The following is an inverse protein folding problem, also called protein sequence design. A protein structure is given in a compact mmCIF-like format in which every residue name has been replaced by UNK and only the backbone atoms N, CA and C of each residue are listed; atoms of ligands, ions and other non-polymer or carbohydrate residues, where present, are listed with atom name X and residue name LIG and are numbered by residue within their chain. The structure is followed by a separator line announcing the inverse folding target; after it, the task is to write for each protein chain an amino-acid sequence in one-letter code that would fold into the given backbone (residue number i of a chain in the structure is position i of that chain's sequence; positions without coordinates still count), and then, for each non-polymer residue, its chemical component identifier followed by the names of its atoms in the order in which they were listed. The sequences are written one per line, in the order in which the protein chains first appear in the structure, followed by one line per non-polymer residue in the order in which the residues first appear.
data_IF_119898163552
#
_entry.id   IF_119898163552
#
_cell.length_a   1.000
_cell.length_b   1.000
_cell.length_c   1.000
_cell.angle_alpha   90.00
_cell.angle_beta   90.00
_cell.angle_gamma   90.00
#
_symmetry.space_group_name_H-M   'P 1'
#
loop_
_entity.id
_entity.type
_entity.pdbx_description
1 polymer ?
#
# COMPACT_ATOMS: atom_id res chain seq x y z
N UNK A 1 -14.75 -2.42 -20.07
CA UNK A 1 -14.16 -3.92 -19.08
C UNK A 1 -15.43 -4.26 -18.49
N UNK A 2 -15.59 -3.53 -17.65
CA UNK A 2 -16.30 -4.29 -16.41
C UNK A 2 -18.04 -4.69 -16.90
N UNK A 3 -18.42 -4.00 -17.86
CA UNK A 3 -19.52 -4.56 -18.65
C UNK A 3 -19.08 -6.12 -19.41
N UNK A 4 -18.28 -6.22 -20.10
CA UNK A 4 -17.58 -7.39 -20.59
C UNK A 4 -17.30 -8.52 -19.64
N UNK A 5 -16.74 -8.42 -18.66
CA UNK A 5 -16.45 -8.99 -17.07
C UNK A 5 -17.79 -9.50 -16.65
N UNK A 6 -18.85 -8.74 -16.61
CA UNK A 6 -20.24 -9.28 -16.30
C UNK A 6 -20.86 -10.30 -17.46
N UNK A 7 -20.54 -9.82 -18.54
CA UNK A 7 -20.92 -11.15 -19.40
C UNK A 7 -20.47 -12.37 -19.18
N UNK A 8 -19.23 -12.77 -19.37
CA UNK A 8 -18.46 -13.25 -19.04
C UNK A 8 -18.95 -14.15 -18.01
N UNK A 9 -18.83 -13.88 -16.70
CA UNK A 9 -19.79 -14.01 -14.93
C UNK A 9 -21.22 -14.50 -15.79
N UNK A 10 -22.31 -14.30 -16.52
CA UNK A 10 -23.39 -14.59 -17.06
C UNK A 10 -24.63 -13.71 -16.18
N UNK A 11 -24.09 -12.58 -16.41
CA UNK A 11 -24.77 -11.32 -15.59
C UNK A 11 -25.03 -10.52 -16.74
N UNK A 12 -26.04 -10.40 -17.83
CA UNK A 12 -25.84 -9.92 -18.65
C UNK A 12 -26.76 -8.32 -18.40
N UNK A 13 -27.39 -8.13 -17.55
CA UNK A 13 -28.24 -7.08 -16.96
C UNK A 13 -27.11 -6.10 -16.48
N UNK A 14 -26.43 -6.65 -15.22
CA UNK A 14 -25.61 -5.97 -15.01
C UNK A 14 -24.11 -5.32 -15.97
N UNK A 15 -23.90 -5.99 -17.44
CA UNK A 15 -23.30 -5.80 -18.21
C UNK A 15 -23.86 -4.72 -18.81
N UNK A 16 -25.40 -4.59 -19.03
CA UNK A 16 -26.07 -3.39 -20.09
C UNK A 16 -25.92 -2.65 -18.65
N UNK A 17 -25.98 -2.27 -17.61
CA UNK A 17 -25.94 -1.14 -16.73
C UNK A 17 -24.59 -0.50 -16.97
N UNK A 18 -23.24 -1.10 -16.45
CA UNK A 18 -22.23 -0.94 -16.80
C UNK A 18 -21.62 -0.05 -18.01
N UNK A 19 -22.53 -0.91 -19.20
CA UNK A 19 -22.40 0.08 -20.43
C UNK A 19 -22.85 1.24 -20.62
N UNK A 20 -24.34 1.52 -20.18
CA UNK A 20 -25.08 2.48 -19.59
C UNK A 20 -24.37 3.46 -19.08
N UNK A 21 -23.96 3.28 -17.75
CA UNK A 21 -22.87 3.97 -17.22
C UNK A 21 -21.52 4.59 -17.99
N UNK A 22 -20.76 3.83 -18.28
CA UNK A 22 -20.04 3.99 -19.10
C UNK A 22 -20.14 4.85 -20.25
N UNK A 23 -21.20 5.12 -21.30
CA UNK A 23 -21.63 5.90 -22.14
C UNK A 23 -21.96 6.68 -21.66
N UNK A 24 -22.67 7.55 -20.61
CA UNK A 24 -23.03 8.52 -19.70
C UNK A 24 -22.00 9.38 -18.84
N UNK A 25 -20.80 8.46 -18.94
CA UNK A 25 -19.67 8.82 -18.40
C UNK A 25 -18.96 9.84 -19.52
N UNK A 26 -18.80 9.15 -20.74
CA UNK A 26 -18.15 9.19 -21.75
C UNK A 26 -18.56 10.84 -22.49
N UNK A 27 -20.04 10.46 -22.34
CA UNK A 27 -20.83 11.80 -22.95
C UNK A 27 -20.63 12.85 -21.66
N UNK A 28 -20.91 12.88 -20.93
CA UNK A 28 -20.23 14.15 -19.35
C UNK A 28 -18.92 14.49 -19.75
N UNK A 29 -17.93 13.70 -20.14
CA UNK A 29 -16.57 14.06 -20.14
C UNK A 29 -16.36 15.08 -21.32
N UNK A 30 -17.09 14.40 -22.88
CA UNK A 30 -17.07 15.17 -23.94
C UNK A 30 -17.71 16.42 -24.06
N UNK A 31 -18.80 16.71 -23.26
CA UNK A 31 -19.43 17.72 -22.79
C UNK A 31 -19.30 18.69 -21.97
N UNK A 32 -17.76 18.36 -21.10
CA UNK A 32 -16.91 19.15 -20.45
C UNK A 32 -15.70 19.80 -21.32
N UNK A 33 -15.22 18.75 -22.09
CA UNK A 33 -14.34 19.39 -23.18
C UNK A 33 -14.19 20.44 -23.81
N UNK A 34 -15.93 20.59 -24.61
CA UNK A 34 -16.52 21.81 -25.29
C UNK A 34 -16.30 23.11 -24.13
N UNK A 35 -16.32 22.85 -23.01
CA UNK A 35 -16.84 24.41 -22.47
C UNK A 35 -15.06 24.69 -21.77
N UNK A 36 -15.46 26.02 -22.83
CA UNK A 36 -14.30 27.11 -22.91
C UNK A 36 -13.74 27.48 -21.71
N UNK A 37 -14.08 27.27 -20.37
CA UNK A 37 -13.81 27.34 -19.04
C UNK A 37 -12.41 26.09 -18.30
N UNK A 38 -12.33 25.21 -19.71
CA UNK A 38 -11.00 24.34 -18.74
C UNK A 38 -10.21 24.29 -19.48
N UNK A 39 -9.72 25.34 -20.75
CA UNK A 39 -8.71 25.79 -21.09
C UNK A 39 -7.48 25.65 -20.42
N UNK A 40 -8.12 26.18 -18.90
CA UNK A 40 -6.57 26.22 -18.13
C UNK A 40 -6.01 25.19 -17.60
N UNK A 41 -6.85 23.52 -18.00
CA UNK A 41 -6.72 22.49 -17.76
C UNK A 41 -5.97 21.57 -18.90
N UNK A 42 -5.61 22.06 -19.82
CA UNK A 42 -5.22 21.62 -21.08
C UNK A 42 -4.26 21.03 -21.17
N UNK A 43 -3.12 21.47 -19.77
CA UNK A 43 -1.61 20.26 -19.16
C UNK A 43 -2.34 19.22 -18.70
N UNK A 44 -3.27 18.86 -17.98
CA UNK A 44 -3.97 17.47 -17.56
C UNK A 44 -4.16 16.97 -18.55
N UNK A 45 -4.32 17.43 -20.09
CA UNK A 45 -4.86 16.28 -20.98
C UNK A 45 -3.11 15.79 -21.63
N UNK A 46 -2.76 16.73 -21.77
CA UNK A 46 -0.81 16.49 -22.01
C UNK A 46 -0.53 15.12 -21.00
N UNK A 47 -0.49 15.46 -19.72
CA UNK A 47 -0.41 14.15 -18.59
C UNK A 47 -1.44 13.39 -18.66
N UNK A 48 -2.44 12.61 -19.21
CA UNK A 48 -2.84 12.29 -19.65
C UNK A 48 -2.50 11.05 -20.84
N UNK A 49 -2.65 11.95 -22.26
CA UNK A 49 -1.95 11.21 -23.40
C UNK A 49 -0.57 10.75 -22.90
N UNK A 50 0.19 11.58 -22.08
CA UNK A 50 1.02 10.84 -21.31
C UNK A 50 1.37 10.09 -20.74
N UNK A 51 0.35 9.39 -20.32
CA UNK A 51 -0.15 8.24 -19.00
C UNK A 51 -0.79 7.45 -20.18
N UNK A 52 -1.26 7.81 -21.29
CA UNK A 52 -2.08 6.93 -22.46
C UNK A 52 -0.72 6.28 -23.10
N UNK A 53 0.55 7.47 -23.46
CA UNK A 53 1.68 7.09 -24.22
C UNK A 53 2.97 6.62 -23.60
N UNK A 54 2.73 6.46 -22.45
CA UNK A 54 3.34 5.87 -21.24
C UNK A 54 2.91 4.02 -21.52
N UNK A 55 1.60 3.87 -21.77
CA UNK A 55 1.61 2.69 -22.26
C UNK A 55 2.10 2.00 -23.39
N UNK A 56 2.66 2.52 -24.07
CA UNK A 56 3.84 1.49 -25.75
C UNK A 56 5.43 1.24 -24.72
N UNK A 57 5.69 2.06 -24.09
CA UNK A 57 6.71 2.04 -22.90
C UNK A 57 6.93 0.72 -21.79
N UNK A 58 5.97 0.80 -21.24
CA UNK A 58 5.22 -0.07 -19.86
C UNK A 58 4.28 -1.33 -20.58
N UNK A 59 4.36 -1.41 -21.56
CA UNK A 59 3.92 -2.52 -22.40
C UNK A 59 4.51 -4.23 -22.35
N UNK A 60 5.78 -3.70 -21.63
CA UNK A 60 6.71 -4.86 -21.20
C UNK A 60 7.01 -5.10 -19.68
N UNK A 61 7.23 -3.81 -18.93
CA UNK A 61 7.59 -3.60 -17.76
C UNK A 61 6.83 -3.35 -17.02
N UNK A 62 5.36 -3.21 -16.82
CA UNK A 62 4.60 -2.45 -16.33
C UNK A 62 3.73 -4.04 -15.22
N UNK A 63 3.45 -4.82 -15.82
CA UNK A 63 2.72 -6.40 -15.10
C UNK A 63 3.90 -7.02 -14.60
N UNK A 64 4.95 -7.16 -15.00
CA UNK A 64 5.98 -7.75 -14.71
C UNK A 64 6.40 -6.96 -13.61
N UNK A 65 6.12 -6.07 -12.70
CA UNK A 65 6.29 -5.27 -11.44
C UNK A 65 5.06 -5.64 -10.79
N UNK A 66 3.83 -5.72 -10.77
CA UNK A 66 2.33 -5.96 -10.14
C UNK A 66 2.60 -8.01 -10.00
N UNK A 67 3.07 -8.79 -10.85
CA UNK A 67 2.86 -10.19 -10.50
C UNK A 67 4.70 -10.60 -10.52
N UNK A 68 5.53 -9.73 -10.62
CA UNK A 68 7.03 -10.21 -10.53
C UNK A 68 7.37 -11.46 -11.60
N UNK A 69 7.22 -11.26 -12.84
CA UNK A 69 7.28 -12.39 -13.87
C UNK A 69 8.88 -12.28 -14.14
N UNK A 70 9.97 -12.83 -13.46
CA UNK A 70 11.44 -13.11 -13.57
C UNK A 70 11.54 -14.55 -14.00
N UNK A 71 11.46 -14.53 -15.36
CA UNK A 71 11.87 -16.22 -15.56
C UNK A 71 10.74 -17.68 -14.94
N UNK A 72 9.48 -17.43 -14.75
CA UNK A 72 8.85 -18.47 -14.35
C UNK A 72 8.00 -18.67 -12.79
N UNK A 73 8.91 -17.52 -12.13
CA UNK A 73 8.00 -17.55 -10.59
C UNK A 73 7.33 -16.12 -11.02
N UNK A 74 5.68 -16.43 -10.38
CA UNK A 74 4.71 -15.45 -10.35
C UNK A 74 5.16 -14.80 -8.49
N UNK A 75 5.34 -13.49 -9.00
CA UNK A 75 5.44 -12.74 -7.66
C UNK A 75 4.74 -11.77 -7.38
N UNK A 76 4.30 -11.98 -5.62
CA UNK A 76 3.04 -11.59 -5.35
C UNK A 76 3.01 -10.20 -5.22
N UNK A 77 2.63 -8.69 -5.94
CA UNK A 77 2.80 -7.93 -5.49
C UNK A 77 1.91 -6.72 -4.62
N UNK A 78 1.84 -6.93 -3.12
CA UNK A 78 0.41 -6.13 -2.83
C UNK A 78 0.95 -4.60 -2.80
N UNK A 79 -0.59 -3.68 -2.93
CA UNK A 79 -0.32 -2.28 -2.56
C UNK A 79 0.56 -2.06 -1.04
N UNK A 80 0.82 -1.47 -1.16
CA UNK A 80 1.39 -0.85 0.33
C UNK A 80 1.14 -0.40 1.39
N UNK A 81 1.43 -0.84 3.01
CA UNK A 81 1.02 -0.70 3.90
C UNK A 81 0.21 0.65 4.76
N UNK A 82 -0.46 0.79 5.51
CA UNK A 82 -0.31 1.91 6.03
C UNK A 82 -0.10 2.43 7.06
N UNK A 83 0.09 3.35 6.77
CA UNK A 83 1.10 4.05 8.38
C UNK A 83 0.88 5.40 8.90
N UNK A 84 1.15 6.05 10.29
CA UNK A 84 1.40 7.44 10.08
C UNK A 84 2.46 7.77 9.89
N UNK A 85 2.42 8.86 8.34
CA UNK A 85 3.61 9.13 8.18
C UNK A 85 3.57 10.58 8.11
N UNK A 86 4.23 11.63 7.40
CA UNK A 86 4.26 13.26 7.36
C UNK A 86 4.28 13.55 6.11
N UNK A 87 3.16 14.41 5.55
CA UNK A 87 2.94 14.75 4.51
C UNK A 87 2.46 16.44 4.07
N UNK A 88 2.86 16.66 3.00
CA UNK A 88 2.01 17.88 3.12
C UNK A 88 0.68 18.06 3.08
N UNK A 89 0.00 18.96 3.80
CA UNK A 89 -1.47 19.13 3.71
C UNK A 89 -2.51 18.48 2.32
N UNK A 90 -1.55 20.07 1.32
CA UNK A 90 -1.97 19.88 0.17
C UNK A 90 -2.02 19.09 -1.02
N UNK A 91 -1.18 17.71 -0.16
CA UNK A 91 -1.17 16.37 -1.05
C UNK A 91 -1.54 15.43 -0.73
N UNK A 92 -2.27 15.86 0.45
CA UNK A 92 -3.28 15.00 0.97
C UNK A 92 -4.88 14.21 0.24
N UNK A 93 -5.16 13.37 0.20
CA UNK A 93 -6.26 13.52 -0.83
C UNK A 93 -7.42 13.31 -0.16
N UNK A 94 -8.49 14.20 -0.76
CA UNK A 94 -9.76 14.47 0.11
C UNK A 94 -10.58 13.25 1.20
N UNK A 95 -10.81 13.77 1.96
CA UNK A 95 -11.01 13.25 3.66
C UNK A 95 -12.45 11.50 2.34
N UNK A 96 -11.68 10.43 2.36
CA UNK A 96 -12.37 9.43 2.60
C UNK A 96 -13.39 9.31 3.49
N UNK A 97 -14.60 8.48 3.31
CA UNK A 97 -16.19 8.29 4.20
C UNK A 97 -15.28 7.66 5.55
N UNK A 98 -14.70 6.69 4.97
CA UNK A 98 -13.98 5.68 6.31
C UNK A 98 -13.40 6.97 7.57
N UNK A 99 -14.06 7.07 8.64
CA UNK A 99 -13.91 7.99 9.44
C UNK A 99 -13.60 7.84 11.17
N UNK A 100 -12.65 7.26 12.27
CA UNK A 100 -12.38 7.12 12.77
C UNK A 100 -11.90 7.85 14.04
N UNK A 101 -13.14 8.30 15.05
CA UNK A 101 -12.73 9.25 15.86
C UNK A 101 -11.53 8.73 16.45
N UNK A 102 -11.07 8.03 17.36
CA UNK A 102 -9.66 7.34 17.83
C UNK A 102 -8.58 7.50 16.93
N UNK A 103 -8.50 7.49 15.49
CA UNK A 103 -7.31 8.29 14.58
C UNK A 103 -7.06 9.91 14.84
N UNK A 104 -8.58 10.86 14.85
CA UNK A 104 -8.57 11.92 14.96
C UNK A 104 -7.88 12.60 16.32
N UNK A 105 -8.59 11.55 17.21
CA UNK A 105 -8.29 11.91 18.84
C UNK A 105 -6.31 11.63 19.05
N UNK A 106 -6.09 10.87 18.52
CA UNK A 106 -4.55 11.01 18.20
C UNK A 106 -3.85 11.67 17.49
N UNK A 107 -4.45 12.14 16.23
CA UNK A 107 -3.58 13.45 15.29
C UNK A 107 -3.66 14.59 16.53
N UNK A 108 -4.74 15.22 16.53
CA UNK A 108 -4.98 16.14 17.71
C UNK A 108 -3.92 15.96 19.04
N UNK A 109 -3.80 14.86 19.79
CA UNK A 109 -2.75 14.72 20.37
C UNK A 109 -1.53 14.43 20.76
N UNK A 110 -1.42 14.37 19.11
CA UNK A 110 0.20 14.59 18.65
C UNK A 110 0.33 15.95 18.56
N UNK A 111 -0.74 17.11 17.32
CA UNK A 111 -0.76 18.17 17.22
C UNK A 111 0.25 18.47 16.25
N UNK A 112 0.63 17.76 15.42
CA UNK A 112 1.70 17.84 14.06
C UNK A 112 0.30 17.34 12.99
N UNK A 113 0.26 18.81 12.50
CA UNK A 113 -0.58 18.99 10.90
C UNK A 113 -0.12 18.30 9.80
N UNK A 114 1.28 17.94 9.81
CA UNK A 114 1.51 16.83 8.49
C UNK A 114 1.27 15.48 8.38
N UNK A 115 1.07 15.23 10.01
CA UNK A 115 0.69 13.85 10.39
C UNK A 115 -0.69 13.17 9.69
N UNK A 116 -0.44 12.04 9.00
CA UNK A 116 -1.39 11.45 8.47
C UNK A 116 -0.92 10.19 8.25
N UNK A 117 -2.51 8.96 8.47
CA UNK A 117 -2.89 8.12 8.18
C UNK A 117 -2.82 7.54 6.51
N UNK A 118 -1.50 6.74 6.05
CA UNK A 118 -1.32 6.64 4.13
C UNK A 118 -0.35 5.43 4.04
N UNK A 119 -0.15 5.36 2.82
CA UNK A 119 0.27 4.31 2.29
C UNK A 119 1.08 5.14 1.12
N UNK A 120 0.99 5.52 1.08
CA UNK A 120 2.12 6.88 -0.12
C UNK A 120 3.33 7.11 0.78
N UNK A 121 4.10 7.11 0.00
CA UNK A 121 5.43 7.77 0.22
C UNK A 121 5.35 9.34 0.92
N UNK A 122 6.27 9.56 1.49
CA UNK A 122 6.23 11.32 2.32
C UNK A 122 7.12 12.49 1.12
N UNK A 123 6.31 13.30 0.74
CA UNK A 123 6.67 14.07 0.40
C UNK A 123 7.41 15.56 0.71
N UNK A 124 7.87 15.22 1.78
CA UNK A 124 8.65 16.33 2.66
C UNK A 124 10.19 15.82 2.19
N UNK A 125 11.11 16.95 2.16
CA UNK A 125 12.40 16.69 1.75
C UNK A 125 13.18 16.27 2.99
N UNK A 126 13.67 15.63 2.40
CA UNK A 126 15.06 14.58 3.30
C UNK A 126 15.84 15.16 3.85
N UNK A 127 16.35 16.50 3.66
CA UNK A 127 17.36 17.83 4.74
C UNK A 127 15.89 18.02 5.20
N UNK A 128 15.02 18.23 5.74
CA UNK A 128 13.87 18.92 5.94
C UNK A 128 13.97 18.12 7.21
N UNK A 129 13.93 16.44 6.79
CA UNK A 129 13.56 15.12 7.83
C UNK A 129 14.62 14.84 8.88
N UNK A 130 15.45 15.12 8.59
CA UNK A 130 16.97 15.20 8.81
C UNK A 130 17.15 16.51 9.96
N UNK A 131 16.83 17.44 9.71
CA UNK A 131 16.62 18.63 10.76
C UNK A 131 15.63 18.31 11.78
N UNK A 132 14.18 17.53 11.60
CA UNK A 132 13.54 17.31 12.24
C UNK A 132 13.98 16.33 13.30
N UNK A 133 14.83 15.31 13.16
CA UNK A 133 15.27 14.34 13.94
C UNK A 133 16.07 15.39 14.93
N UNK A 134 17.08 16.43 14.51
CA UNK A 134 17.73 16.81 15.42
C UNK A 134 17.09 17.44 15.98
N UNK A 135 15.91 18.12 15.92
CA UNK A 135 14.85 18.94 16.69
C UNK A 135 14.51 18.21 17.79
N UNK A 136 13.77 16.89 17.88
CA UNK A 136 13.36 16.02 18.60
C UNK A 136 14.43 15.25 19.64
N UNK A 137 15.87 15.20 19.04
CA UNK A 137 16.84 15.16 20.15
C UNK A 137 17.01 15.78 21.39
N UNK A 138 16.93 17.31 20.72
CA UNK A 138 16.98 18.54 21.72
C UNK A 138 15.91 18.56 22.43
N UNK A 139 15.25 18.45 22.26
CA UNK A 139 13.07 17.85 22.73
C UNK A 139 13.36 16.96 23.90
N UNK A 140 13.97 15.98 23.55
CA UNK A 140 14.07 14.79 24.07
C UNK A 140 15.19 15.21 25.59
N UNK A 141 16.06 15.23 25.45
CA UNK A 141 17.54 16.25 25.74
C UNK A 141 17.12 16.79 27.22
N UNK A 142 16.21 17.98 26.79
CA UNK A 142 15.36 19.05 27.38
C UNK A 142 14.53 18.84 28.67
N UNK A 143 13.67 17.60 28.15
CA UNK A 143 12.24 17.51 29.19
C UNK A 143 12.17 15.80 29.44
N UNK A 144 11.52 15.73 30.28
CA UNK A 144 11.27 14.37 30.00
C UNK A 144 10.41 13.41 28.95
N UNK A 145 11.12 12.55 28.59
CA UNK A 145 10.71 11.73 27.23
C UNK A 145 9.30 11.43 27.21
N UNK A 146 8.62 12.29 26.40
CA UNK A 146 6.68 12.57 25.98
C UNK A 146 6.92 11.18 25.00
N UNK A 147 5.82 10.17 24.72
CA UNK A 147 5.66 8.93 24.39
C UNK A 147 5.34 9.87 22.87
N UNK A 148 5.04 10.97 22.64
CA UNK A 148 4.47 11.73 21.42
C UNK A 148 5.99 12.26 20.85
N UNK A 149 6.55 12.93 21.49
CA UNK A 149 7.78 12.93 20.66
C UNK A 149 8.57 12.25 20.15
N UNK A 150 8.70 10.65 21.37
CA UNK A 150 9.29 9.64 20.79
C UNK A 150 8.72 9.26 19.18
N UNK A 151 7.34 9.38 19.36
CA UNK A 151 6.43 8.75 18.59
C UNK A 151 6.73 9.74 17.04
N UNK A 152 6.47 10.52 16.95
CA UNK A 152 7.45 11.86 15.42
C UNK A 152 8.59 11.51 15.11
N UNK A 153 9.60 11.30 16.42
CA UNK A 153 11.16 11.43 15.99
C UNK A 153 11.56 9.85 15.44
N UNK A 154 10.39 8.80 15.77
CA UNK A 154 10.44 7.08 15.12
C UNK A 154 9.54 7.43 13.81
N UNK A 155 8.46 8.21 13.70
CA UNK A 155 7.95 8.26 12.06
C UNK A 155 8.96 9.22 11.24
N UNK A 156 9.87 10.30 11.80
CA UNK A 156 11.17 10.60 10.95
C UNK A 156 12.41 9.74 10.98
N UNK A 157 13.15 9.34 11.76
CA UNK A 157 13.61 8.25 11.30
C UNK A 157 13.20 6.98 10.44
N UNK A 158 11.86 6.59 10.52
CA UNK A 158 11.40 5.54 9.55
C UNK A 158 11.20 6.11 7.71
N UNK A 159 11.51 7.92 7.73
CA UNK A 159 11.13 8.27 6.38
C UNK A 159 12.71 8.64 6.04
N UNK A 160 13.83 8.80 6.72
CA UNK A 160 15.31 8.86 6.67
C UNK A 160 15.55 7.29 6.37
N UNK A 161 15.28 6.40 6.65
CA UNK A 161 15.49 4.96 6.25
C UNK A 161 16.52 4.49 7.33
N UNK A 162 16.25 5.20 8.61
CA UNK A 162 17.13 5.02 9.89
C UNK A 162 16.20 3.57 10.33
N UNK A 163 15.86 2.62 9.83
CA UNK A 163 14.99 1.79 10.39
C UNK A 163 15.07 0.89 11.73
N UNK A 164 16.20 0.77 12.07
CA UNK A 164 16.99 0.22 13.72
C UNK A 164 16.62 1.42 14.51
N UNK A 165 17.04 2.30 14.11
CA UNK A 165 16.74 3.43 15.37
C UNK A 165 15.04 3.80 15.62
N UNK A 166 14.58 3.68 14.45
CA UNK A 166 13.19 4.28 14.30
C UNK A 166 12.64 2.81 15.49
N UNK A 167 12.45 1.62 14.73
CA UNK A 167 12.42 0.37 15.82
C UNK A 167 12.82 0.85 17.54
N UNK A 168 13.58 0.88 17.48
CA UNK A 168 14.18 1.15 18.82
C UNK A 168 13.83 2.14 19.63
N UNK A 169 12.91 3.34 18.81
CA UNK A 169 12.23 4.62 19.30
C UNK A 169 11.10 4.35 19.27
N UNK A 170 10.52 3.58 18.45
CA UNK A 170 9.01 3.25 18.69
C UNK A 170 8.69 2.59 19.57
N UNK A 171 9.98 1.23 20.18
CA UNK A 171 9.83 0.64 21.48
C UNK A 171 10.14 1.72 22.88
N UNK A 172 11.01 2.26 23.06
CA UNK A 172 10.73 3.34 23.67
C UNK A 172 9.22 4.37 24.20
N UNK A 173 8.64 4.50 23.06
CA UNK A 173 7.40 4.66 23.25
C UNK A 173 6.75 4.31 23.50
N UNK A 174 5.98 3.03 23.35
CA UNK A 174 5.72 1.97 23.74
C UNK A 174 5.70 1.64 24.94
N UNK A 175 7.02 1.49 25.55
CA UNK A 175 7.07 1.42 26.93
C UNK A 175 6.34 2.33 28.50
N UNK A 176 6.67 3.79 27.23
CA UNK A 176 5.67 4.84 28.44
C UNK A 176 4.32 4.59 27.86
N UNK A 177 3.88 4.08 27.04
CA UNK A 177 2.34 4.10 26.34
C UNK A 177 1.79 2.79 25.63
N UNK A 178 1.98 1.44 26.61
CA UNK A 178 1.89 0.66 25.78
C UNK A 178 0.61 0.06 25.50
N UNK A 179 -1.03 0.64 25.56
CA UNK A 179 -2.22 0.60 25.12
C UNK A 179 -2.76 1.75 23.93
N UNK A 180 -1.45 2.16 23.63
CA UNK A 180 -1.65 2.54 22.28
C UNK A 180 -1.45 2.32 20.89
N UNK A 181 -2.58 1.89 20.13
CA UNK A 181 -2.47 0.48 18.68
C UNK A 181 -1.52 1.03 17.94
N UNK A 182 -1.49 2.94 17.61
CA UNK A 182 -0.62 3.32 16.58
C UNK A 182 0.71 3.27 16.48
N UNK A 183 1.32 3.00 17.76
CA UNK A 183 2.95 2.72 18.03
C UNK A 183 3.22 1.25 17.47
N UNK A 184 1.84 0.00 17.60
CA UNK A 184 2.37 -0.91 17.28
C UNK A 184 2.48 -1.26 15.58
N UNK A 185 0.78 -0.88 15.41
CA UNK A 185 1.03 -0.31 14.01
C UNK A 185 1.94 0.33 12.91
N UNK A 186 2.94 1.48 13.59
CA UNK A 186 3.77 2.15 12.85
C UNK A 186 5.10 1.46 12.85
N UNK A 187 5.88 0.64 14.67
CA UNK A 187 6.89 -0.26 14.74
C UNK A 187 6.43 -1.50 13.78
N UNK A 188 5.20 -2.42 13.34
CA UNK A 188 5.50 -3.21 12.79
C UNK A 188 5.34 -2.99 11.01
N UNK A 189 5.20 -1.93 10.42
CA UNK A 189 5.04 -1.20 9.37
C UNK A 189 6.98 -0.73 8.55
N UNK A 190 7.32 -0.21 10.19
CA UNK A 190 8.60 0.12 9.58
C UNK A 190 9.73 -1.34 9.66
N UNK A 191 9.39 -2.81 10.76
CA UNK A 191 9.83 -3.46 10.77
C UNK A 191 9.86 -4.51 9.06
N UNK A 192 8.61 -4.23 8.35
CA UNK A 192 8.61 -4.92 7.09
C UNK A 192 9.13 -3.99 6.45
N UNK A 193 9.38 -2.66 6.34
CA UNK A 193 9.91 -1.90 5.39
C UNK A 193 11.50 -2.10 5.43
N UNK A 194 12.13 -2.12 6.68
CA UNK A 194 13.61 -2.85 6.81
C UNK A 194 13.57 -4.26 6.30
N UNK A 195 13.00 -5.31 6.54
CA UNK A 195 12.94 -6.62 5.64
C UNK A 195 13.02 -6.52 4.36
N UNK A 196 12.57 -5.25 3.87
CA UNK A 196 11.97 -4.87 2.08
C UNK A 196 13.42 -4.20 1.77
N UNK A 197 13.97 -3.24 2.49
CA UNK A 197 15.28 -2.80 1.77
C UNK A 197 16.57 -3.67 2.37
N UNK A 198 16.64 -4.48 3.18
CA UNK A 198 17.46 -5.43 3.30
C UNK A 198 17.42 -6.59 2.17
N UNK A 199 16.17 -6.95 1.71
CA UNK A 199 16.44 -8.19 0.69
C UNK A 199 16.25 -7.09 -1.00
N UNK A 200 16.50 -6.03 -0.74
CA UNK A 200 16.41 -5.38 -2.24
C UNK A 200 17.95 -5.54 -2.45
N UNK A 201 18.81 -5.22 -1.35
CA UNK A 201 20.16 -4.98 -1.09
C UNK A 201 20.96 -6.41 -1.66
N UNK A 202 20.25 -7.11 -0.96
CA UNK A 202 20.45 -8.49 -1.22
C UNK A 202 20.26 -8.78 -2.45
N UNK A 203 19.55 -8.82 -2.89
CA UNK A 203 19.06 -9.28 -4.22
C UNK A 203 20.25 -8.37 -5.69
N UNK A 204 20.21 -7.25 -4.95
CA UNK A 204 21.30 -6.31 -5.79
C UNK A 204 22.85 -7.16 -6.17
N UNK A 205 23.12 -7.71 -4.78
CA UNK A 205 24.78 -7.90 -4.79
C UNK A 205 24.66 -9.81 -5.65
N UNK A 206 23.25 -10.46 -5.65
CA UNK A 206 23.04 -11.24 -5.92
C UNK A 206 23.57 -11.30 -7.84
N UNK A 207 22.81 -9.93 -8.35
CA UNK A 207 23.17 -9.51 -9.70
C UNK A 207 24.62 -9.35 -9.94
N UNK A 208 25.55 -8.60 -9.30
CA UNK A 208 26.46 -8.51 -9.35
C UNK A 208 27.80 -9.62 -9.30
N UNK A 209 27.17 -10.77 -8.45
CA UNK A 209 28.23 -11.55 -8.80
C UNK A 209 27.79 -13.00 -9.51
N UNK A 210 26.44 -12.44 -10.42
CA UNK A 210 26.30 -14.09 -11.52
C UNK A 210 27.44 -13.71 -12.64
N UNK A 211 28.78 -12.63 -12.73
CA UNK A 211 29.47 -12.64 -13.75
C UNK A 211 30.89 -13.14 -13.49
N UNK A 212 30.91 -13.82 -11.65
CA UNK A 212 31.95 -14.11 -11.62
C UNK A 212 31.87 -15.81 -11.12
N UNK A 213 32.88 -16.26 -11.66
CA UNK A 213 32.82 -18.16 -11.40
C UNK A 213 32.26 -18.95 -11.56
N UNK A 214 31.13 -19.76 -12.82
CA UNK A 214 30.47 -21.08 -12.58
C UNK A 214 30.41 -22.18 -11.63
N UNK A 215 31.80 -21.77 -10.77
CA UNK A 215 31.74 -22.98 -9.79
C UNK A 215 31.25 -22.94 -8.11
N UNK A 216 30.84 -21.36 -8.37
CA UNK A 216 30.27 -20.27 -7.45
C UNK A 216 29.07 -20.83 -6.98
N UNK A 217 28.21 -20.67 -8.38
CA UNK A 217 26.64 -20.54 -8.50
C UNK A 217 26.03 -21.65 -7.25
N UNK A 218 26.66 -23.05 -7.39
CA UNK A 218 26.11 -24.21 -6.84
C UNK A 218 26.16 -23.92 -4.84
N UNK A 219 26.77 -22.90 -4.90
CA UNK A 219 26.99 -22.85 -2.86
C UNK A 219 25.72 -21.66 -2.32
N UNK A 220 25.62 -21.02 -3.32
CA UNK A 220 24.88 -19.85 -2.19
C UNK A 220 23.08 -19.94 -2.86
N UNK A 221 22.85 -20.85 -3.04
CA UNK A 221 21.11 -20.27 -3.11
C UNK A 221 20.55 -20.97 -1.59
N UNK A 222 21.35 -20.43 -0.62
CA UNK A 222 20.65 -20.05 0.96
C UNK A 222 20.09 -18.82 0.20
N UNK A 223 18.45 -18.68 -0.36
CA UNK A 223 17.60 -17.74 -0.27
C UNK A 223 17.52 -17.35 1.38
N UNK A 224 17.82 -16.30 1.86
CA UNK A 224 17.84 -15.62 3.05
C UNK A 224 16.29 -15.83 3.12
N UNK A 225 15.54 -16.40 4.09
CA UNK A 225 14.06 -16.44 4.68
C UNK A 225 14.07 -14.70 5.51
N UNK A 226 13.53 -13.96 4.91
CA UNK A 226 13.37 -12.60 5.51
C UNK A 226 12.00 -13.14 6.41
N UNK A 227 11.77 -13.03 7.89
CA UNK A 227 10.37 -13.07 9.04
C UNK A 227 9.75 -12.22 9.41
N UNK A 228 8.78 -12.18 9.22
CA UNK A 228 7.13 -10.84 9.03
C UNK A 228 7.27 -11.23 10.73
N UNK A 229 7.63 -11.99 11.16
CA UNK A 229 7.14 -13.13 12.58
C UNK A 229 6.60 -11.68 13.55
N UNK A 230 8.02 -10.82 14.36
CA UNK A 230 7.98 -9.65 14.75
C UNK A 230 6.88 -8.85 14.50
N UNK A 231 6.86 -8.26 12.97
CA UNK A 231 5.67 -7.21 12.33
C UNK A 231 4.77 -7.81 12.83
N UNK A 232 4.20 -9.24 12.66
CA UNK A 232 2.77 -9.53 12.45
C UNK A 232 2.26 -10.05 14.02
N UNK A 233 3.60 -9.65 14.94
CA UNK A 233 3.01 -9.79 16.43
C UNK A 233 2.80 -8.46 17.00
N UNK A 234 3.15 -7.42 16.57
CA UNK A 234 3.14 -6.11 16.83
C UNK A 234 1.10 -5.78 16.13
N UNK A 235 0.88 -6.30 15.10
CA UNK A 235 -0.35 -6.29 14.57
C UNK A 235 -1.45 -7.03 14.96
N UNK A 236 -0.71 -8.50 16.08
CA UNK A 236 -1.92 -8.52 17.01
C UNK A 236 -2.11 -8.28 18.21
N UNK A 237 -0.85 -6.88 18.70
CA UNK A 237 -1.53 -6.27 19.65
C UNK A 237 -2.26 -5.16 19.52
N UNK A 238 -2.28 -4.20 18.15
CA UNK A 238 -2.62 -3.40 17.58
C UNK A 238 -4.10 -3.57 17.13
N UNK A 239 -4.50 -5.21 16.70
CA UNK A 239 -6.15 -5.20 16.19
C UNK A 239 -6.52 -5.48 17.62
N UNK A 240 -5.86 -6.37 18.86
CA UNK A 240 -6.55 -6.50 20.35
C UNK A 240 -6.58 -4.99 20.65
N UNK A 241 -5.78 -3.98 20.70
CA UNK A 241 -6.07 -2.73 21.46
C UNK A 241 -7.34 -2.26 20.91
N UNK A 242 -7.58 -1.93 19.37
CA UNK A 242 -8.30 -1.44 18.58
C UNK A 242 -9.19 -2.31 17.59
N UNK A 243 -10.03 -3.56 18.24
CA UNK A 243 -10.53 -4.46 17.35
C UNK A 243 -11.21 -3.67 16.18
N UNK A 244 -11.95 -2.61 15.68
CA UNK A 244 -12.36 -1.76 15.03
C UNK A 244 -11.51 -1.16 13.26
N UNK A 245 -10.26 -0.82 14.03
CA UNK A 245 -9.11 -0.83 13.15
C UNK A 245 -8.57 -1.26 12.04
N UNK A 246 -9.45 -0.82 10.41
CA UNK A 246 -9.54 -1.77 9.44
C UNK A 246 -8.19 -1.92 8.84
N UNK A 247 -7.03 -0.43 9.18
CA UNK A 247 -5.61 -0.47 8.44
C UNK A 247 -5.29 -1.34 9.43
N UNK A 248 -5.17 -1.88 10.40
CA UNK A 248 -4.64 -2.68 11.20
C UNK A 248 -4.83 -4.29 10.75
N UNK A 249 -5.56 -4.67 9.80
CA UNK A 249 -6.25 -6.10 9.55
C UNK A 249 -5.72 -5.70 8.32
N UNK A 250 -5.80 -4.74 7.45
CA UNK A 250 -5.37 -4.76 6.37
C UNK A 250 -3.66 -4.99 5.89
N UNK A 251 -3.25 -4.61 7.20
CA UNK A 251 -1.57 -4.58 7.49
C UNK A 251 -1.10 -6.19 7.72
N UNK A 252 -1.58 -6.62 8.52
CA UNK A 252 -1.27 -7.72 8.98
C UNK A 252 -1.50 -8.73 7.86
N UNK A 253 -2.82 -8.72 7.41
CA UNK A 253 -3.19 -9.62 6.07
C UNK A 253 -2.26 -9.25 4.91
N UNK A 254 -1.59 -8.31 4.59
CA UNK A 254 -0.46 -7.84 3.89
C UNK A 254 0.96 -8.73 4.09
N UNK A 255 1.38 -9.16 5.31
CA UNK A 255 2.47 -9.56 6.07
C UNK A 255 2.06 -10.90 6.25
N UNK A 256 1.06 -11.55 5.99
CA UNK A 256 0.54 -12.76 6.46
C UNK A 256 0.91 -13.15 5.05
N UNK A 257 0.11 -12.57 3.88
CA UNK A 257 0.23 -13.06 2.43
C UNK A 257 1.98 -13.19 2.13
N UNK A 258 2.72 -12.30 2.60
CA UNK A 258 3.90 -12.14 1.87
C UNK A 258 4.81 -13.58 2.50
N UNK A 259 4.31 -13.70 3.67
CA UNK A 259 4.32 -15.15 4.65
C UNK A 259 4.35 -16.44 4.00
N UNK A 260 3.40 -16.21 3.02
CA UNK A 260 2.98 -17.34 2.50
C UNK A 260 1.16 -18.01 3.11
N UNK A 261 0.96 -17.45 4.20
CA UNK A 261 -0.14 -17.82 4.89
C UNK A 261 -1.93 -17.02 4.53
N UNK A 262 -1.95 -17.47 2.94
CA UNK A 262 -2.62 -17.02 2.44
C UNK A 262 -4.10 -17.19 2.74
N UNK A 263 -4.55 -18.03 3.40
CA UNK A 263 -5.75 -18.43 4.36
C UNK A 263 -6.03 -17.16 4.92
N UNK A 264 -5.53 -16.98 6.21
CA UNK A 264 -5.40 -15.96 7.27
C UNK A 264 -5.24 -15.08 6.83
N UNK A 265 -4.32 -14.45 5.82
CA UNK A 265 -4.74 -13.19 4.92
C UNK A 265 -5.81 -12.72 4.07
N UNK A 266 -6.87 -13.86 3.81
CA UNK A 266 -8.02 -13.60 3.00
C UNK A 266 -8.87 -13.33 4.37
N UNK A 267 -9.22 -13.69 5.61
CA UNK A 267 -9.68 -13.41 6.92
C UNK A 267 -9.81 -12.34 7.17
N UNK A 268 -8.15 -11.37 7.29
CA UNK A 268 -7.84 -10.93 7.67
C UNK A 268 -8.64 -9.34 6.53
N UNK A 269 -8.52 -9.28 5.62
CA UNK A 269 -8.45 -8.63 4.19
C UNK A 269 -10.00 -8.79 4.58
N UNK A 270 -10.96 -9.93 4.76
CA UNK A 270 -12.49 -9.50 4.68
C UNK A 270 -12.52 -9.26 5.91
N UNK A 271 -12.02 -8.67 6.84
CA UNK A 271 -12.50 -8.51 8.36
C UNK A 271 -12.03 -7.08 7.85
N UNK A 272 -11.25 -6.63 7.15
CA UNK A 272 -10.98 -5.04 6.84
C UNK A 272 -11.60 -4.36 6.17
N UNK A 273 -12.81 -5.09 4.85
CA UNK A 273 -13.24 -5.03 4.50
C UNK A 273 -14.97 -4.43 5.20
N UNK A 274 -14.83 -5.69 6.23
CA UNK A 274 -16.39 -5.17 6.88
C UNK A 274 -16.18 -4.14 7.64
N UNK A 275 -15.36 -3.80 8.35
CA UNK A 275 -14.94 -2.72 9.05
C UNK A 275 -15.40 -1.39 7.92
N UNK A 276 -14.62 -1.15 6.45
CA UNK A 276 -14.47 -0.46 5.83
C UNK A 276 -15.25 -0.52 4.83
N UNK A 277 -15.81 -1.07 3.97
CA UNK A 277 -16.73 -1.30 2.62
C UNK A 277 -16.10 -0.52 1.59
N UNK A 278 -15.48 0.69 1.72
CA UNK A 278 -14.81 1.32 0.64
C UNK A 278 -13.20 1.28 0.41
N UNK A 279 -12.57 0.18 1.21
CA UNK A 279 -11.34 0.00 1.80
C UNK A 279 -10.98 -0.72 0.06
N UNK A 280 -10.48 0.41 -0.96
CA UNK A 280 -10.11 0.19 -2.28
C UNK A 280 -8.97 -0.68 -2.21
N UNK A 281 -8.08 -0.61 -1.52
CA UNK A 281 -7.01 -1.38 -1.26
C UNK A 281 -6.88 -2.72 -0.69
N UNK A 282 -7.38 -2.95 0.31
CA UNK A 282 -7.95 -4.30 0.76
C UNK A 282 -8.85 -5.71 -0.38
N UNK A 283 -9.86 -4.80 -1.12
CA UNK A 283 -10.11 -5.62 -1.85
C UNK A 283 -9.01 -5.94 -3.18
N UNK A 284 -8.10 -4.80 -3.52
CA UNK A 284 -7.40 -5.23 -4.46
C UNK A 284 -6.38 -6.36 -4.04
N UNK A 285 -5.79 -6.26 -2.82
CA UNK A 285 -5.10 -6.96 -2.36
C UNK A 285 -5.69 -8.49 -2.15
N UNK A 286 -6.61 -8.21 -1.73
CA UNK A 286 -7.87 -9.75 -1.47
C UNK A 286 -7.21 -10.36 -2.86
N UNK A 287 -8.08 -9.68 -3.54
CA UNK A 287 -8.45 -9.96 -5.23
C UNK A 287 -6.89 -10.75 -5.99
N UNK A 288 -5.98 -10.13 -5.56
CA UNK A 288 -4.60 -10.39 -6.13
C UNK A 288 -4.84 -12.02 -5.35
N UNK A 289 -4.74 -12.30 -3.85
CA UNK A 289 -4.51 -13.37 -3.21
C UNK A 289 -5.29 -14.37 -3.58
N UNK A 290 -6.66 -14.29 -3.87
CA UNK A 290 -7.41 -15.37 -4.46
C UNK A 290 -7.32 -15.78 -6.00
N UNK A 291 -6.53 -14.96 -6.74
CA UNK A 291 -6.04 -15.05 -8.00
C UNK A 291 -4.69 -16.40 -7.80
N UNK A 292 -3.72 -15.77 -6.86
CA UNK A 292 -2.73 -16.86 -6.33
C UNK A 292 -3.49 -18.33 -5.74
N UNK A 293 -4.70 -18.28 -5.09
CA UNK A 293 -5.14 -19.04 -4.83
C UNK A 293 -6.13 -19.67 -5.56
N UNK A 294 -6.32 -19.41 -7.29
CA UNK A 294 -6.94 -20.25 -7.89
C UNK A 294 -8.15 -20.00 -8.24
N UNK A 295 -8.40 -18.71 -7.19
CA UNK A 295 -9.91 -18.86 -7.38
C UNK A 295 -10.35 -17.26 -8.13
N UNK A 296 -9.77 -17.28 -9.27
CA UNK A 296 -9.93 -16.55 -10.42
C UNK A 296 -11.18 -15.70 -10.39
N UNK A 297 -12.13 -16.23 -10.63
CA UNK A 297 -13.88 -15.73 -10.59
C UNK A 297 -13.86 -14.55 -9.15
N UNK A 298 -13.81 -15.19 -7.73
CA UNK A 298 -13.69 -14.17 -7.04
C UNK A 298 -12.45 -12.69 -6.82
N UNK A 299 -11.32 -13.58 -7.45
CA UNK A 299 -10.56 -12.60 -7.51
C UNK A 299 -10.81 -11.07 -8.51
N UNK A 300 -11.03 -11.54 -9.33
CA UNK A 300 -11.74 -10.73 -10.55
C UNK A 300 -12.88 -10.05 -10.05
N UNK A 301 -13.74 -10.24 -9.73
CA UNK A 301 -15.09 -9.34 -8.71
C UNK A 301 -14.41 -8.28 -7.74
N UNK A 302 -13.75 -9.07 -7.13
CA UNK A 302 -12.81 -7.94 -5.89
C UNK A 302 -11.99 -6.59 -6.58
N UNK A 303 -10.83 -7.13 -7.53
CA UNK A 303 -10.13 -6.63 -8.69
C UNK A 303 -11.17 -5.25 -9.53
N UNK A 304 -12.51 -6.08 -9.50
CA UNK A 304 -13.51 -4.69 -9.90
C UNK A 304 -13.88 -4.21 -9.42
N UNK A 305 -14.03 -4.56 -7.81
CA UNK A 305 -14.71 -3.57 -7.25
C UNK A 305 -13.81 -2.61 -6.36
N UNK A 306 -12.30 -3.17 -6.64
CA UNK A 306 -11.09 -1.91 -6.12
C UNK A 306 -11.23 -0.93 -7.19
N UNK A 307 -11.01 -1.14 -8.75
CA UNK A 307 -11.28 -0.60 -10.09
C UNK A 307 -12.30 0.63 -9.70
N UNK A 308 -13.71 0.10 -9.33
CA UNK A 308 -14.71 1.04 -9.13
C UNK A 308 -14.73 2.17 -7.53
N UNK A 309 -13.84 1.64 -6.98
CA UNK A 309 -13.20 2.55 -5.50
C UNK A 309 -11.84 3.07 -5.98
N UNK A 310 -11.40 3.60 -7.36
CA UNK A 310 -10.75 4.03 -7.55
C UNK A 310 -9.07 3.34 -7.75
N UNK A 311 -8.73 2.28 -7.61
CA UNK A 311 -7.38 1.56 -8.05
C UNK A 311 -7.62 1.43 -9.13
N UNK A 312 -6.95 2.11 -9.89
CA UNK A 312 -6.94 1.75 -11.67
C UNK A 312 -6.05 0.83 -12.14
N UNK A 313 -5.15 0.54 -11.78
CA UNK A 313 -4.45 -0.30 -11.83
C UNK A 313 -5.37 -2.18 -11.69
N UNK A 314 -5.97 -1.84 -11.22
CA UNK A 314 -7.10 -3.51 -10.60
C UNK A 314 -7.47 -3.24 -12.39
N UNK A 315 -7.38 -2.55 -13.18
CA UNK A 315 -8.11 -2.86 -14.70
C UNK A 315 -6.81 -3.48 -15.52
N UNK A 316 -5.78 -3.20 -15.46
CA UNK A 316 -4.66 -3.97 -15.98
C UNK A 316 -4.34 -5.23 -15.74
N UNK A 317 -4.47 -5.45 -14.36
CA UNK A 317 -4.93 -7.54 -13.78
C UNK A 317 -5.64 -7.96 -14.50
N UNK A 318 -6.96 -7.03 -14.16
CA UNK A 318 -8.27 -7.79 -15.03
C UNK A 318 -8.04 -7.94 -16.25
N UNK A 319 -7.60 -7.13 -17.25
CA UNK A 319 -7.21 -7.30 -18.55
C UNK A 319 -6.62 -8.73 -18.76
N UNK A 320 -5.37 -8.99 -18.48
CA UNK A 320 -4.83 -10.14 -18.62
C UNK A 320 -5.42 -11.34 -18.24
N UNK A 321 -5.88 -11.27 -16.65
CA UNK A 321 -7.15 -12.50 -16.27
C UNK A 321 -8.17 -12.63 -17.78
N UNK A 322 -8.85 -11.50 -17.78
CA UNK A 322 -10.19 -11.81 -19.31
C UNK A 322 -9.54 -12.30 -20.50
N UNK A 323 -7.95 -12.03 -21.02
CA UNK A 323 -7.57 -13.07 -21.84
C UNK A 323 -7.16 -14.52 -21.77
N UNK A 324 -6.49 -14.94 -20.76
CA UNK A 324 -6.09 -16.11 -20.52
C UNK A 324 -7.46 -17.44 -20.75
N UNK A 325 -9.05 -16.81 -20.69
CA UNK A 325 -10.13 -17.76 -20.23
C UNK A 325 -10.40 -17.62 -22.33
N UNK A 326 -10.03 -16.87 -22.92
CA UNK A 326 -9.90 -17.29 -24.59
C UNK A 326 -9.45 -18.14 -25.21
#
# INVERSE_FOLDING_TARGET
YRGRLRELLRDPQGAKEDRSIAQRKIAEYRSRLNDSTYSIYADTTQRFDRLLSFDSKFAGGSFDRITGHNGGHEEMRLLPLFKFTLMRPDSVPAAKPYHLQRVDDFKKRIGNEYLTLSCRESNIAPDTLVMLDKQYVQELNASNPAWTVLFERAVTQSLIKQYTNSVSTYSSAIELNPSNPFLYLNRSTTRAEMIDFISSIDNSYQRITIDSDPANRLNNNSKRTYSYDEAVADLNKAVKLFPDFAYAYYNRANLLALSGSLPEAFEDYTKAISLNPAFAEAYYNRGIIQLFMKDTRKGCLDLSKAGELGITEAYEVLKRYASLDN
#
